data_IF_269711564998
#
_entry.id   IF_269711564998
#
_cell.length_a   1.000
_cell.length_b   1.000
_cell.length_c   1.000
_cell.angle_alpha   90.00
_cell.angle_beta   90.00
_cell.angle_gamma   90.00
#
_symmetry.space_group_name_H-M   'P 1'
#
loop_
_entity.id
_entity.type
_entity.pdbx_description
1 polymer ?
#
# COMPACT_ATOMS: atom_id res chain seq x y z
N UNK A 1 -5.05 -6.40 12.44
CA UNK A 1 -5.61 -5.70 11.38
C UNK A 1 -6.65 -4.51 11.88
N UNK A 2 -6.82 -3.36 12.20
CA UNK A 2 -7.76 -2.69 12.67
C UNK A 2 -7.43 -1.46 12.06
N UNK A 3 -8.76 -0.51 11.76
CA UNK A 3 -8.86 0.93 10.94
C UNK A 3 -8.72 1.82 12.19
N UNK A 4 -7.56 2.68 12.00
CA UNK A 4 -6.89 3.74 12.13
C UNK A 4 -8.27 4.74 12.78
N UNK A 5 -8.18 5.29 13.79
CA UNK A 5 -8.80 6.21 14.46
C UNK A 5 -8.17 7.61 14.19
N UNK A 6 -8.61 8.61 14.42
CA UNK A 6 -8.20 9.94 14.26
C UNK A 6 -6.74 10.51 15.82
N UNK A 7 -7.26 9.26 16.73
CA UNK A 7 -6.29 9.58 17.99
C UNK A 7 -5.13 8.70 17.48
N UNK A 8 -4.81 7.79 16.38
CA UNK A 8 -3.90 7.08 15.69
C UNK A 8 -2.77 7.85 15.26
N UNK A 9 -3.99 9.12 14.80
CA UNK A 9 -2.22 10.19 13.68
C UNK A 9 -0.86 9.82 14.25
N UNK A 10 -0.82 10.17 15.34
CA UNK A 10 0.76 10.93 15.59
C UNK A 10 1.63 10.00 15.66
N UNK A 11 0.78 8.49 15.98
CA UNK A 11 1.48 6.93 15.75
C UNK A 11 1.82 7.04 14.55
N UNK A 12 1.04 6.98 13.60
CA UNK A 12 1.44 6.82 12.29
C UNK A 12 1.89 6.97 11.52
N UNK A 13 2.11 8.55 11.88
CA UNK A 13 3.25 10.14 11.52
C UNK A 13 4.37 9.37 11.73
N UNK A 14 4.99 8.37 12.82
CA UNK A 14 5.87 8.62 13.66
C UNK A 14 6.55 7.16 13.34
N UNK A 15 5.26 6.44 12.75
CA UNK A 15 5.46 5.03 12.18
C UNK A 15 6.21 4.95 10.89
N UNK A 16 5.49 5.53 10.09
CA UNK A 16 5.94 6.14 8.79
C UNK A 16 7.40 6.75 8.58
N UNK A 17 7.50 7.57 9.38
CA UNK A 17 8.87 8.41 9.93
C UNK A 17 10.03 7.37 10.59
N UNK A 18 10.09 6.38 10.90
CA UNK A 18 10.86 5.46 11.34
C UNK A 18 10.70 4.12 10.33
N UNK A 19 9.73 4.08 9.92
CA UNK A 19 9.83 3.01 8.13
C UNK A 19 10.79 3.69 7.21
N UNK A 20 11.13 4.97 7.16
CA UNK A 20 11.42 5.64 5.92
C UNK A 20 12.95 5.69 6.16
N UNK A 21 13.42 6.22 7.47
CA UNK A 21 14.64 6.48 8.03
C UNK A 21 15.66 5.26 8.00
N UNK A 22 14.88 4.16 8.73
CA UNK A 22 15.56 2.78 9.79
C UNK A 22 15.34 1.62 8.17
N UNK A 23 14.90 1.70 7.27
CA UNK A 23 14.86 1.11 5.93
C UNK A 23 16.19 0.57 5.63
N UNK A 24 17.12 0.43 5.94
CA UNK A 24 18.57 -0.14 4.90
C UNK A 24 18.43 0.34 3.86
N UNK A 25 17.29 -0.29 2.60
CA UNK A 25 16.95 -0.29 1.56
C UNK A 25 15.95 0.27 0.53
N UNK A 26 15.55 1.23 1.61
CA UNK A 26 14.72 2.00 1.14
C UNK A 26 14.87 3.18 -0.20
N UNK A 27 16.39 3.68 -0.05
CA UNK A 27 16.50 4.01 -1.56
C UNK A 27 16.44 3.14 -2.74
N UNK A 28 16.77 1.94 -2.69
CA UNK A 28 16.95 1.16 -4.03
C UNK A 28 15.25 0.47 -4.52
N UNK A 29 14.50 0.09 -3.31
CA UNK A 29 13.34 -0.36 -3.20
C UNK A 29 11.82 0.56 -3.27
N UNK A 30 11.48 1.03 -2.54
CA UNK A 30 10.67 2.12 -2.22
C UNK A 30 10.85 3.52 -2.63
N UNK A 31 12.03 4.13 -2.31
CA UNK A 31 12.44 5.21 -2.37
C UNK A 31 11.71 6.31 -2.07
N UNK A 32 11.28 5.92 -0.81
CA UNK A 32 10.28 7.21 -0.19
C UNK A 32 11.02 7.77 1.01
N UNK A 33 10.74 9.15 0.68
CA UNK A 33 11.30 10.26 1.53
C UNK A 33 10.59 11.25 2.09
N UNK A 34 11.09 10.91 3.53
CA UNK A 34 9.97 11.95 4.56
C UNK A 34 9.24 13.43 4.06
N UNK A 35 8.43 14.15 4.21
CA UNK A 35 7.80 14.82 3.63
C UNK A 35 7.48 14.65 2.31
N UNK A 36 7.80 14.07 1.45
CA UNK A 36 7.90 14.13 0.28
C UNK A 36 6.74 12.80 -0.45
N UNK A 37 7.08 11.74 -0.10
CA UNK A 37 6.25 10.34 -0.21
C UNK A 37 6.81 9.24 0.85
N UNK A 38 4.98 9.26 1.95
CA UNK A 38 4.08 9.82 1.99
C UNK A 38 4.43 11.02 2.89
N UNK A 39 3.56 11.68 2.12
CA UNK A 39 3.40 13.28 2.66
C UNK A 39 2.64 13.32 4.41
N UNK A 40 3.39 13.71 5.17
CA UNK A 40 2.35 14.05 6.32
C UNK A 40 0.28 14.44 5.84
N UNK A 41 0.52 14.80 4.77
CA UNK A 41 -1.29 15.33 4.30
C UNK A 41 -2.16 14.19 3.99
N UNK A 42 -1.12 13.41 2.84
CA UNK A 42 -1.27 12.39 2.66
C UNK A 42 -1.93 10.90 3.64
N UNK A 43 -1.09 10.87 4.82
CA UNK A 43 -1.31 9.95 6.09
C UNK A 43 -2.11 10.84 6.63
N UNK A 44 -2.85 12.11 6.83
CA UNK A 44 -3.52 12.58 7.26
C UNK A 44 -4.88 12.57 7.02
N UNK A 45 -4.76 12.61 5.49
CA UNK A 45 -6.30 12.24 4.65
C UNK A 45 -6.76 10.74 5.04
N UNK A 46 -6.00 10.22 4.53
CA UNK A 46 -6.41 8.47 4.54
C UNK A 46 -7.11 8.13 5.98
N UNK A 47 -6.08 8.96 7.25
CA UNK A 47 -6.87 8.42 8.44
C UNK A 47 -8.12 9.37 8.83
N UNK A 48 -8.16 10.36 7.85
CA UNK A 48 -9.77 11.18 8.54
C UNK A 48 -10.51 10.32 7.38
N UNK A 49 -10.02 9.79 6.40
CA UNK A 49 -11.53 9.02 5.42
C UNK A 49 -11.69 7.89 6.19
N UNK A 50 -10.89 6.95 7.03
CA UNK A 50 -10.91 5.74 7.42
C UNK A 50 -10.71 4.81 6.72
N UNK A 51 -9.41 5.35 5.66
CA UNK A 51 -8.69 4.67 4.82
C UNK A 51 -7.87 3.98 5.51
N UNK A 52 -6.88 4.52 6.30
CA UNK A 52 -5.91 3.88 6.60
C UNK A 52 -5.90 2.40 7.86
N UNK A 53 -4.90 1.57 7.73
CA UNK A 53 -5.36 0.78 8.93
C UNK A 53 -4.02 0.08 9.65
N UNK A 54 -3.79 -0.26 10.69
CA UNK A 54 -2.63 -1.17 10.87
C UNK A 54 -3.05 -2.13 11.52
N UNK A 55 -1.36 -2.80 12.18
CA UNK A 55 -1.47 -4.19 12.99
C UNK A 55 -0.50 -3.50 13.80
N UNK A 56 -0.96 -4.05 15.11
CA UNK A 56 0.26 -3.70 16.51
C UNK A 56 0.05 -4.87 17.24
N UNK A 57 1.54 -4.76 18.01
CA UNK A 57 2.12 -5.66 19.23
C UNK A 57 2.78 -5.23 20.24
N UNK A 58 1.96 -5.13 20.94
CA UNK A 58 1.58 -4.41 22.70
C UNK A 58 1.29 -2.90 21.64
N UNK A 59 2.39 -2.08 22.21
CA UNK A 59 2.16 -0.37 21.82
C UNK A 59 2.50 -0.39 20.50
N UNK A 60 3.77 -0.80 19.74
CA UNK A 60 4.19 -1.39 18.11
C UNK A 60 3.41 -1.21 17.50
N UNK A 61 3.17 0.10 16.22
CA UNK A 61 3.01 -0.52 15.56
C UNK A 61 3.60 -1.35 13.72
N UNK A 62 3.19 -2.63 13.73
CA UNK A 62 4.35 -3.58 13.29
C UNK A 62 4.15 -3.59 11.60
N UNK A 63 2.89 -2.59 11.25
CA UNK A 63 2.53 -2.70 9.93
C UNK A 63 1.27 -2.06 9.75
N UNK A 64 1.02 -0.77 8.40
CA UNK A 64 0.40 0.11 7.88
C UNK A 64 0.12 0.18 6.69
N UNK A 65 -0.59 0.05 6.14
CA UNK A 65 -1.36 -0.05 5.16
C UNK A 65 -2.78 1.06 5.07
N UNK A 66 -3.01 2.26 3.69
CA UNK A 66 -3.81 2.52 3.15
C UNK A 66 -4.80 1.79 2.21
N UNK A 67 -5.55 1.71 2.31
CA UNK A 67 -6.84 1.02 1.23
C UNK A 67 -8.28 1.81 1.08
N UNK A 68 -8.51 2.36 -0.21
CA UNK A 68 -9.11 3.27 -0.40
C UNK A 68 -10.10 2.38 -1.80
N UNK A 69 -11.71 2.42 -1.37
CA UNK A 69 -12.46 1.53 -1.43
C UNK A 69 -13.24 1.80 -3.14
N UNK A 70 -12.10 2.47 -4.10
CA UNK A 70 -12.28 3.00 -5.34
C UNK A 70 -10.83 3.06 -5.85
N UNK A 71 -11.03 3.40 -7.12
CA UNK A 71 -9.38 3.45 -8.15
C UNK A 71 -9.83 4.75 -8.37
N UNK A 72 -8.52 5.88 -9.19
CA UNK A 72 -8.44 6.95 -9.68
C UNK A 72 -8.50 6.79 -11.59
N UNK A 73 -8.62 7.69 -11.49
CA UNK A 73 -8.15 7.79 -13.03
C UNK A 73 -7.28 7.41 -13.97
N UNK A 74 -5.85 7.73 -13.04
CA UNK A 74 -5.00 6.84 -13.20
C UNK A 74 -5.04 5.10 -13.77
N UNK A 75 -5.54 4.61 -13.32
CA UNK A 75 -5.92 2.79 -13.39
C UNK A 75 -6.88 2.68 -14.45
N UNK A 76 -8.01 4.10 -15.65
CA UNK A 76 -8.71 3.44 -16.51
C UNK A 76 -8.24 3.07 -17.57
N UNK A 77 -6.64 3.57 -17.99
CA UNK A 77 -6.04 3.03 -19.29
C UNK A 77 -4.90 1.70 -19.26
N UNK A 78 -5.36 1.34 -17.63
CA UNK A 78 -4.68 -0.16 -17.22
C UNK A 78 -5.15 -1.31 -18.15
N UNK A 79 -4.63 -1.95 -18.29
CA UNK A 79 -5.31 -4.24 -19.47
C UNK A 79 -5.64 -4.71 -17.79
N UNK A 80 -6.38 -4.49 -17.32
CA UNK A 80 -7.03 -5.43 -16.58
C UNK A 80 -7.24 -6.23 -16.48
N UNK A 81 -7.73 -7.28 -15.69
CA UNK A 81 -7.99 -9.06 -16.32
C UNK A 81 -9.64 -8.49 -16.09
N UNK A 82 -10.15 -7.84 -15.56
CA UNK A 82 -12.09 -7.61 -14.99
C UNK A 82 -12.15 -6.08 -15.58
N UNK A 83 -12.90 -5.39 -16.61
CA UNK A 83 -13.50 -4.63 -16.63
C UNK A 83 -14.12 -3.98 -15.33
N UNK A 84 -13.95 -3.65 -14.58
CA UNK A 84 -14.70 -3.09 -13.22
C UNK A 84 -14.53 -1.69 -12.96
N UNK A 85 -16.20 -0.98 -12.25
CA UNK A 85 -16.42 0.07 -12.16
C UNK A 85 -15.12 0.71 -10.88
N UNK A 86 -15.00 1.88 -10.66
CA UNK A 86 -13.84 2.67 -9.71
C UNK A 86 -14.52 1.91 -8.25
N UNK A 87 -16.04 1.71 -8.07
CA UNK A 87 -16.40 1.74 -6.79
C UNK A 87 -16.32 -0.10 -6.75
N UNK A 88 -16.02 -0.93 -7.73
CA UNK A 88 -16.35 -2.17 -7.19
C UNK A 88 -14.47 -2.94 -6.90
N UNK A 89 -13.44 -1.62 -7.14
CA UNK A 89 -12.26 -2.03 -6.76
C UNK A 89 -11.98 -1.45 -5.05
N UNK A 90 -10.74 -2.44 -4.36
CA UNK A 90 -9.72 -1.72 -3.31
C UNK A 90 -8.18 -1.67 -4.09
N UNK A 91 -7.94 -0.36 -3.60
CA UNK A 91 -6.93 -0.02 -4.35
C UNK A 91 -5.98 0.17 -2.70
N UNK A 92 -4.55 -0.43 -2.83
CA UNK A 92 -3.69 -0.64 -1.95
C UNK A 92 -2.77 0.49 -2.07
N UNK A 93 -2.58 1.15 -0.96
CA UNK A 93 -1.46 2.13 -1.43
C UNK A 93 -0.60 2.75 -0.12
N UNK A 94 0.85 2.87 -0.10
CA UNK A 94 1.97 2.87 0.91
C UNK A 94 1.82 1.55 1.88
N UNK A 95 1.97 0.17 1.77
CA UNK A 95 2.33 -0.74 2.85
C UNK A 95 3.47 -0.92 3.28
N UNK A 96 3.50 -0.85 4.47
CA UNK A 96 4.64 -0.54 5.06
C UNK A 96 4.52 -2.03 6.26
N UNK A 97 6.17 -2.01 6.46
CA UNK A 97 6.25 -3.19 7.80
C UNK A 97 7.43 -2.48 8.55
N UNK A 98 7.21 -2.21 9.88
CA UNK A 98 8.30 -1.53 10.97
C UNK A 98 9.34 -2.41 10.83
N UNK A 99 10.49 -1.86 10.66
CA UNK A 99 11.98 -2.73 10.23
C UNK A 99 12.32 -3.45 11.22
N UNK A 100 12.45 -3.32 12.77
CA UNK A 100 11.92 -4.68 13.87
C UNK A 100 11.20 -5.43 13.77
N UNK A 101 10.13 -5.20 12.71
CA UNK A 101 9.40 -6.57 12.57
C UNK A 101 9.17 -7.30 11.33
N UNK A 102 10.49 -6.92 10.55
CA UNK A 102 10.78 -7.73 9.06
C UNK A 102 11.00 -8.90 9.56
N UNK A 103 10.76 -9.68 8.53
CA UNK A 103 10.66 -11.24 7.95
C UNK A 103 10.27 -11.71 8.96
N UNK A 104 8.83 -11.37 9.93
CA UNK A 104 8.42 -11.92 10.49
C UNK A 104 6.65 -12.57 9.38
N UNK A 105 6.79 -12.18 8.41
CA UNK A 105 5.56 -12.31 8.00
C UNK A 105 4.49 -11.07 7.75
N UNK A 106 4.75 -10.16 8.41
CA UNK A 106 3.98 -9.03 8.90
C UNK A 106 3.34 -8.57 7.55
N UNK A 107 3.87 -7.83 6.46
CA UNK A 107 2.98 -7.70 5.07
C UNK A 107 2.00 -8.81 4.52
N UNK A 108 2.66 -9.96 4.54
CA UNK A 108 1.55 -11.08 3.97
C UNK A 108 0.51 -11.13 5.25
N UNK A 109 0.65 -11.32 5.81
CA UNK A 109 -0.84 -11.42 6.64
C UNK A 109 -1.53 -10.14 7.27
N UNK A 110 -0.98 -9.04 6.81
CA UNK A 110 -1.46 -7.71 6.26
C UNK A 110 -2.09 -7.77 4.86
N UNK A 111 -2.22 -8.32 3.94
CA UNK A 111 -2.34 -8.24 2.93
C UNK A 111 -3.57 -9.47 2.55
N UNK A 112 -3.44 -10.40 3.29
CA UNK A 112 -4.30 -11.30 3.44
C UNK A 112 -5.88 -10.53 3.87
N UNK A 113 -5.77 -9.80 5.31
CA UNK A 113 -6.46 -9.37 5.69
C UNK A 113 -7.15 -7.88 5.10
N UNK A 114 -6.44 -7.46 4.07
CA UNK A 114 -6.72 -6.46 3.04
C UNK A 114 -7.59 -7.12 2.17
N UNK A 115 -7.02 -8.13 1.32
CA UNK A 115 -8.24 -9.19 0.25
C UNK A 115 -9.61 -9.56 1.02
N UNK A 116 -8.98 -9.91 2.48
CA UNK A 116 -10.71 -10.67 3.20
C UNK A 116 -11.52 -9.17 3.39
N UNK A 117 -10.98 -8.10 3.50
CA UNK A 117 -11.85 -6.69 4.10
C UNK A 117 -12.35 -6.10 2.63
N UNK A 118 -12.06 -6.42 1.31
CA UNK A 118 -12.71 -5.85 0.24
C UNK A 118 -13.42 -7.08 -0.25
N UNK A 119 -13.15 -8.69 0.14
CA UNK A 119 -14.27 -9.30 -0.11
C UNK A 119 -15.31 -9.02 0.75
N UNK A 120 -15.26 -9.14 1.86
CA UNK A 120 -16.59 -8.08 3.01
C UNK A 120 -17.39 -7.49 2.54
N UNK A 121 -16.73 -6.33 1.77
CA UNK A 121 -17.65 -5.02 1.48
C UNK A 121 -18.16 -5.83 0.09
N UNK A 122 -17.92 -6.93 -0.39
CA UNK A 122 -18.10 -7.18 -1.76
C UNK A 122 -17.70 -6.67 -3.25
N UNK A 123 -16.24 -5.74 -2.59
CA UNK A 123 -15.87 -5.79 -3.69
C UNK A 123 -15.10 -6.90 -4.67
N UNK A 124 -14.84 -6.48 -6.28
CA UNK A 124 -14.51 -7.34 -6.93
C UNK A 124 -13.08 -7.74 -7.34
N UNK A 125 -12.29 -6.92 -7.28
CA UNK A 125 -11.02 -6.67 -7.05
C UNK A 125 -9.65 -6.00 -6.55
N UNK A 126 -9.12 -6.18 -5.86
CA UNK A 126 -7.40 -5.87 -5.37
C UNK A 126 -6.61 -5.12 -6.21
N UNK A 127 -6.24 -4.17 -6.17
CA UNK A 127 -5.05 -3.66 -7.03
C UNK A 127 -4.54 -2.99 -6.60
N UNK A 128 -2.80 -2.24 -6.89
CA UNK A 128 -2.00 -1.89 -6.62
C UNK A 128 -1.12 -1.77 -7.59
N UNK A 129 -0.13 -0.41 -7.13
CA UNK A 129 1.13 -0.39 -7.88
C UNK A 129 2.32 -0.44 -7.28
N UNK A 130 3.42 -0.63 -7.89
CA UNK A 130 4.80 -0.64 -7.16
C UNK A 130 6.13 -0.38 -7.95
N UNK A 131 7.10 0.42 -7.72
CA UNK A 131 8.45 0.87 -8.26
C UNK A 131 8.36 -0.70 -8.93
N UNK A 132 9.14 -0.62 -10.11
CA UNK A 132 9.50 -1.82 -11.05
C UNK A 132 10.48 -2.24 -10.35
N UNK A 133 11.77 -1.00 -9.57
CA UNK A 133 12.87 -1.58 -8.81
C UNK A 133 12.63 -2.43 -7.20
N UNK A 134 11.43 -2.48 -7.03
CA UNK A 134 10.30 -2.98 -5.55
C UNK A 134 10.37 -4.65 -5.92
N UNK A 135 11.67 -5.15 -5.81
CA UNK A 135 11.71 -6.55 -5.88
C UNK A 135 11.09 -7.63 -4.85
N UNK A 136 11.27 -7.00 -3.90
CA UNK A 136 10.61 -7.10 -2.62
C UNK A 136 8.88 -7.68 -2.37
N UNK A 137 8.85 -6.50 -2.80
CA UNK A 137 7.11 -6.10 -2.84
C UNK A 137 6.57 -6.94 -3.98
N UNK A 138 6.93 -7.03 -5.47
CA UNK A 138 6.96 -7.69 -6.20
C UNK A 138 6.63 -9.46 -6.02
N UNK A 139 7.38 -9.84 -4.94
CA UNK A 139 7.69 -11.21 -4.77
C UNK A 139 6.42 -11.87 -3.62
N UNK A 140 5.79 -10.59 -2.71
CA UNK A 140 5.23 -10.60 -1.65
C UNK A 140 3.49 -10.72 -2.87
N UNK A 141 3.52 -9.65 -3.19
CA UNK A 141 1.98 -9.50 -3.86
C UNK A 141 2.15 -11.19 -5.28
N UNK A 142 3.04 -11.74 -5.88
CA UNK A 142 2.96 -12.43 -6.41
C UNK A 142 2.64 -13.78 -5.69
N UNK A 143 3.53 -14.11 -4.36
CA UNK A 143 3.01 -15.15 -3.63
C UNK A 143 1.80 -15.06 -2.78
N UNK A 144 1.28 -14.08 -3.03
CA UNK A 144 -0.14 -13.96 -2.46
C UNK A 144 -1.30 -14.26 -3.65
N UNK A 145 -1.10 -14.44 -5.14
CA UNK A 145 -1.74 -14.38 -6.05
C UNK A 145 -2.19 -13.69 -7.09
N UNK A 146 -1.72 -12.03 -6.66
CA UNK A 146 -1.98 -10.76 -7.54
C UNK A 146 -1.05 -11.11 -9.13
N UNK A 147 -1.35 -10.91 -9.69
CA UNK A 147 -1.02 -10.93 -11.43
C UNK A 147 -0.81 -9.49 -11.55
N UNK A 148 0.74 -9.44 -12.63
CA UNK A 148 1.63 -8.37 -12.75
C UNK A 148 0.18 -7.66 -14.44
N UNK A 149 -0.14 -7.00 -14.28
CA UNK A 149 -0.89 -6.52 -15.54
C UNK A 149 -0.25 -6.12 -16.38
N UNK A 150 0.07 -4.85 -16.14
CA UNK A 150 0.79 -3.53 -17.08
C UNK A 150 2.40 -3.25 -16.26
N UNK A 151 2.99 -2.40 -17.51
CA UNK A 151 3.81 -1.25 -16.67
C UNK A 151 3.88 -0.05 -17.08
N UNK A 152 3.52 0.88 -16.24
CA UNK A 152 3.44 2.41 -16.65
C UNK A 152 4.44 3.42 -16.08
N UNK A 153 4.98 4.07 -17.19
CA UNK A 153 6.13 5.38 -16.88
C UNK A 153 4.89 6.32 -16.13
N UNK A 154 5.30 6.12 -14.91
CA UNK A 154 4.54 7.30 -14.40
C UNK A 154 5.80 8.81 -13.28
N UNK A 155 5.01 9.27 -13.55
CA UNK A 155 5.72 11.11 -12.94
C UNK A 155 5.31 10.83 -11.17
N UNK A 156 6.30 10.57 -10.37
CA UNK A 156 6.35 10.79 -8.94
C UNK A 156 7.43 11.61 -7.90
N UNK A 157 6.51 12.59 -6.96
CA UNK A 157 7.83 13.63 -6.71
C UNK A 157 9.00 13.30 -6.13
N UNK A 158 8.79 11.92 -5.68
CA UNK A 158 10.14 11.50 -4.82
C UNK A 158 10.99 10.66 -5.77
N UNK A 159 10.44 10.47 -7.01
CA UNK A 159 11.44 9.37 -7.78
C UNK A 159 11.46 9.97 -8.95
N UNK A 160 10.80 11.53 -9.92
CA UNK A 160 10.85 11.94 -11.14
C UNK A 160 10.29 10.35 -12.11
N UNK A 161 10.24 10.14 -12.99
CA UNK A 161 9.89 9.57 -14.45
C UNK A 161 10.36 8.26 -14.03
N UNK A 162 9.78 7.15 -13.58
CA UNK A 162 10.14 5.66 -13.02
C UNK A 162 8.65 4.91 -13.66
N UNK A 163 9.16 3.73 -14.12
CA UNK A 163 8.26 2.07 -14.14
C UNK A 163 7.88 2.08 -13.29
N UNK A 164 6.48 1.80 -13.49
CA UNK A 164 5.38 1.18 -12.24
C UNK A 164 5.10 -0.35 -12.87
N UNK A 165 4.87 -1.00 -12.14
CA UNK A 165 4.26 -2.45 -12.10
C UNK A 165 2.88 -2.47 -11.63
N UNK A 166 1.82 -2.61 -12.41
CA UNK A 166 0.30 -2.87 -11.97
C UNK A 166 0.20 -4.42 -11.61
N UNK A 167 -0.14 -4.51 -10.60
CA UNK A 167 -0.89 -5.58 -9.81
C UNK A 167 -2.57 -6.02 -9.51
N UNK A 168 -2.36 -6.75 -9.98
CA UNK A 168 -4.54 -6.95 -10.00
C UNK A 168 -4.65 -8.90 -9.28
N UNK A 169 -5.57 -8.41 -7.86
CA UNK A 169 -6.33 -9.71 -7.50
C UNK A 169 -7.66 -9.82 -7.39
N UNK A 170 -8.08 -10.76 -8.18
CA UNK A 170 -9.71 -10.64 -8.41
C UNK A 170 -10.22 -11.47 -7.61
N UNK A 171 -11.77 -11.28 -6.49
CA UNK A 171 -11.88 -11.65 -5.52
C UNK A 171 -12.83 -12.69 -5.75
#
# INVERSE_FOLDING_TARGET
MRRCEWSDLPGILDFYQLVINETEDMPVHARWVYGQHPTEKTLTDYVRQGNMYCSEDGTDITAAVAVTPYQTDDYHEIDWQAALKDDEVAVVHILAVNPHFRNHGCAKAMMRKVISLADSKGLKAVRLDALACNVPAHRLYESLGFQKRDVRHWYAENTGWVDFYLFEFLL
#
